data_IF_832137253234
#
_entry.id   IF_832137253234
#
_cell.length_a   1.000
_cell.length_b   1.000
_cell.length_c   1.000
_cell.angle_alpha   90.00
_cell.angle_beta   90.00
_cell.angle_gamma   90.00
#
_symmetry.space_group_name_H-M   'P 1'
#
loop_
_entity.id
_entity.type
_entity.pdbx_description
1 polymer ?
#
# COMPACT_ATOMS: atom_id res chain seq x y z
N UNK A 1 -31.43 -36.53 23.12
CA UNK A 1 -31.44 -36.54 21.55
C UNK A 1 -30.05 -36.06 21.44
N UNK A 2 -29.65 -36.78 20.19
CA UNK A 2 -28.37 -36.60 20.02
C UNK A 2 -27.46 -35.74 18.98
N UNK A 3 -26.70 -34.44 19.47
CA UNK A 3 -26.74 -33.69 18.63
C UNK A 3 -25.15 -34.15 17.97
N UNK A 4 -25.10 -35.11 17.35
CA UNK A 4 -23.75 -35.59 16.36
C UNK A 4 -23.55 -34.94 15.15
N UNK A 5 -23.94 -34.06 14.95
CA UNK A 5 -23.65 -33.22 13.92
C UNK A 5 -24.33 -31.77 13.74
N UNK A 6 -23.31 -31.06 13.83
CA UNK A 6 -22.56 -30.22 13.20
C UNK A 6 -22.60 -29.20 12.89
N UNK A 7 -21.08 -28.48 13.48
CA UNK A 7 -21.14 -26.90 13.01
C UNK A 7 -21.64 -27.01 11.61
N UNK A 8 -21.72 -26.08 11.01
CA UNK A 8 -22.40 -26.07 9.78
C UNK A 8 -20.67 -25.92 8.96
N UNK A 9 -20.27 -26.85 8.34
CA UNK A 9 -18.61 -26.18 7.51
C UNK A 9 -18.54 -25.15 6.53
N UNK A 10 -19.84 -24.75 6.41
CA UNK A 10 -20.38 -23.83 5.12
C UNK A 10 -20.41 -22.04 5.69
N UNK A 11 -20.83 -22.23 7.04
CA UNK A 11 -20.59 -20.90 8.33
C UNK A 11 -19.91 -20.18 8.03
N UNK A 12 -18.74 -20.54 7.53
CA UNK A 12 -17.90 -19.51 7.43
C UNK A 12 -16.74 -19.69 6.38
N UNK A 13 -16.29 -18.35 5.49
CA UNK A 13 -15.62 -18.03 4.31
C UNK A 13 -14.27 -19.19 4.37
N UNK A 14 -14.73 -20.31 4.31
CA UNK A 14 -13.63 -21.41 4.42
C UNK A 14 -12.59 -21.49 2.91
N UNK A 15 -12.91 -20.39 2.09
CA UNK A 15 -12.19 -19.80 0.57
C UNK A 15 -11.37 -18.35 1.28
N UNK A 16 -11.52 -18.38 2.27
CA UNK A 16 -10.91 -16.58 2.24
C UNK A 16 -9.11 -17.72 2.67
N UNK A 17 -7.95 -17.21 2.03
CA UNK A 17 -6.51 -17.42 2.22
C UNK A 17 -6.37 -17.07 3.67
N UNK A 18 -4.99 -17.83 4.12
CA UNK A 18 -4.73 -18.23 5.53
C UNK A 18 -3.83 -16.89 6.15
N UNK A 19 -4.02 -16.11 4.94
CA UNK A 19 -3.45 -14.19 5.22
C UNK A 19 -4.51 -13.30 5.38
N UNK A 20 -5.84 -13.83 5.16
CA UNK A 20 -6.93 -12.64 4.27
C UNK A 20 -6.71 -12.49 2.95
N UNK A 21 -7.74 -11.71 2.58
CA UNK A 21 -7.79 -10.79 1.35
C UNK A 21 -6.67 -9.27 1.44
N UNK A 22 -6.32 -9.09 0.23
CA UNK A 22 -5.82 -7.99 0.13
C UNK A 22 -6.38 -6.45 0.63
N UNK A 23 -6.00 -5.96 1.42
CA UNK A 23 -6.66 -4.44 1.89
C UNK A 23 -6.15 -3.61 0.47
N UNK A 24 -7.18 -2.55 -0.01
CA UNK A 24 -6.28 -1.33 -0.65
C UNK A 24 -6.11 -0.51 0.37
N UNK A 25 -4.55 -0.38 0.46
CA UNK A 25 -4.06 0.71 1.87
C UNK A 25 -3.16 1.71 1.25
N UNK A 26 -3.53 3.13 1.56
CA UNK A 26 -2.40 3.98 0.88
C UNK A 26 -1.05 4.32 1.36
N UNK A 27 0.06 4.38 0.29
CA UNK A 27 1.57 4.32 0.80
C UNK A 27 1.46 5.89 1.23
N UNK A 28 0.81 5.92 2.09
CA UNK A 28 1.83 7.34 3.35
C UNK A 28 2.54 7.12 3.77
N UNK A 29 3.47 8.21 4.22
CA UNK A 29 5.12 8.32 4.21
C UNK A 29 4.75 7.90 5.75
N UNK A 30 6.10 7.23 6.02
CA UNK A 30 6.06 6.53 7.89
C UNK A 30 5.40 5.06 7.74
N UNK A 31 4.74 5.06 7.01
CA UNK A 31 3.75 3.80 6.91
C UNK A 31 5.05 2.32 7.40
N UNK A 32 5.20 1.39 7.94
CA UNK A 32 5.83 0.17 7.65
C UNK A 32 5.32 -0.97 7.34
N UNK A 33 5.96 -1.44 5.89
CA UNK A 33 5.66 -2.64 5.35
C UNK A 33 6.86 -3.21 5.34
N UNK A 34 6.13 -4.50 5.02
CA UNK A 34 7.41 -5.72 4.38
C UNK A 34 7.40 -5.80 2.77
N UNK A 35 7.69 -6.37 2.34
CA UNK A 35 7.56 -6.66 0.71
C UNK A 35 8.06 -8.14 0.80
N UNK A 36 6.59 -8.92 0.15
CA UNK A 36 6.78 -10.46 0.62
C UNK A 36 7.69 -11.38 0.24
N UNK A 37 7.98 -10.73 -1.36
CA UNK A 37 8.72 -11.91 -1.79
C UNK A 37 10.37 -11.81 -1.21
N UNK A 38 10.88 -10.54 -1.12
CA UNK A 38 12.10 -10.22 -0.36
C UNK A 38 12.29 -10.46 1.02
N UNK A 39 11.27 -10.15 1.63
CA UNK A 39 10.83 -10.06 3.47
C UNK A 39 11.76 -8.75 4.02
N UNK A 40 11.41 -7.70 2.85
CA UNK A 40 12.21 -6.24 3.26
C UNK A 40 11.63 -5.72 3.62
N UNK A 41 11.20 -5.12 5.07
CA UNK A 41 10.60 -4.14 6.20
C UNK A 41 11.19 -2.77 6.19
N UNK A 42 10.41 -2.05 5.93
CA UNK A 42 11.33 -0.60 6.28
C UNK A 42 9.78 0.16 5.74
N UNK A 43 9.88 1.46 6.18
CA UNK A 43 9.38 2.90 6.40
C UNK A 43 9.34 3.52 5.01
N UNK A 44 7.99 3.79 4.42
CA UNK A 44 7.63 4.54 3.20
C UNK A 44 8.10 5.71 3.37
N UNK A 45 9.12 6.44 2.24
CA UNK A 45 9.59 7.62 2.58
C UNK A 45 9.61 8.43 0.79
N UNK A 46 9.20 7.58 0.06
CA UNK A 46 8.21 8.31 -1.07
C UNK A 46 7.27 7.28 -1.53
N UNK A 47 6.70 7.93 -2.69
CA UNK A 47 6.57 7.09 -3.77
C UNK A 47 6.40 8.41 -5.00
N UNK A 48 7.14 7.63 -6.45
CA UNK A 48 7.60 8.45 -7.37
C UNK A 48 6.69 7.77 -8.63
N UNK A 49 6.57 8.40 -9.05
CA UNK A 49 5.19 7.91 -10.89
C UNK A 49 7.15 7.86 -11.75
N UNK A 50 7.49 7.08 -12.30
CA UNK A 50 8.32 6.77 -13.25
C UNK A 50 7.91 6.32 -14.29
N UNK A 51 8.50 6.34 -15.79
CA UNK A 51 7.78 5.78 -16.89
C UNK A 51 6.31 5.10 -16.91
N UNK A 52 5.57 5.93 -16.03
CA UNK A 52 4.12 5.05 -16.46
C UNK A 52 3.81 4.37 -15.06
N UNK A 53 4.40 4.23 -14.46
CA UNK A 53 4.59 3.25 -13.21
C UNK A 53 4.73 4.13 -11.91
N UNK A 54 4.00 3.60 -10.82
CA UNK A 54 4.02 4.16 -9.51
C UNK A 54 5.54 3.23 -8.69
N UNK A 55 6.11 3.43 -7.60
CA UNK A 55 7.49 3.47 -7.14
C UNK A 55 7.32 3.87 -5.50
N UNK A 56 7.43 2.83 -4.87
CA UNK A 56 7.68 3.20 -3.83
C UNK A 56 8.47 3.14 -3.01
N UNK A 57 9.48 3.24 -1.93
CA UNK A 57 10.75 3.80 -1.69
C UNK A 57 10.75 3.36 -0.34
N UNK A 58 10.95 2.77 0.02
CA UNK A 58 11.45 1.87 1.70
C UNK A 58 12.73 1.70 2.44
N UNK A 59 12.84 2.69 3.21
CA UNK A 59 13.56 3.01 4.45
C UNK A 59 13.82 1.82 5.46
N UNK A 60 15.05 0.77 5.71
CA UNK A 60 14.89 -0.09 6.50
C UNK A 60 15.71 1.45 8.19
N UNK A 61 15.46 0.10 9.36
CA UNK A 61 16.01 0.23 10.67
C UNK A 61 17.36 1.42 10.43
N UNK A 62 18.31 0.96 9.53
CA UNK A 62 19.63 0.91 9.12
C UNK A 62 19.74 2.19 7.83
N UNK A 63 18.89 2.84 7.93
CA UNK A 63 18.76 3.77 7.09
C UNK A 63 19.04 3.14 5.52
N UNK A 64 18.89 2.26 5.12
CA UNK A 64 19.38 1.71 3.98
C UNK A 64 17.73 1.63 3.27
N UNK A 65 17.65 2.20 1.90
CA UNK A 65 16.64 2.94 1.27
C UNK A 65 16.45 2.13 -0.42
N UNK A 66 15.24 1.08 -0.71
CA UNK A 66 15.17 0.42 -1.71
C UNK A 66 13.83 0.53 -2.33
N UNK A 67 13.59 0.93 -3.44
CA UNK A 67 12.34 0.67 -4.85
C UNK A 67 11.53 -0.77 -4.87
N UNK A 68 10.44 -0.19 -4.43
CA UNK A 68 9.30 -1.79 -5.12
C UNK A 68 8.44 -1.12 -5.98
N UNK A 69 8.18 -2.02 -7.18
CA UNK A 69 6.69 -1.19 -7.75
C UNK A 69 5.70 -1.57 -6.39
N UNK A 70 4.66 -0.11 -6.98
CA UNK A 70 3.57 0.20 -5.93
C UNK A 70 2.69 -0.98 -6.40
N UNK A 71 1.76 -1.85 -6.00
CA UNK A 71 0.92 -2.51 -5.74
C UNK A 71 0.71 -3.63 -5.06
N UNK A 72 0.26 -4.79 -5.96
CA UNK A 72 0.35 -6.08 -4.54
C UNK A 72 1.82 -6.42 -4.05
N UNK A 73 2.06 -6.82 -3.27
CA UNK A 73 2.49 -7.88 -2.54
C UNK A 73 3.38 -7.21 -1.52
N UNK A 74 2.86 -6.58 -0.41
CA UNK A 74 3.29 -6.02 0.55
C UNK A 74 2.73 -6.46 1.46
N UNK A 75 3.35 -6.70 2.72
CA UNK A 75 2.54 -7.00 3.80
C UNK A 75 2.53 -5.66 5.03
N UNK A 76 1.44 -5.51 5.69
CA UNK A 76 1.30 -4.65 6.79
C UNK A 76 0.92 -5.22 8.08
N UNK A 77 1.72 -5.54 9.08
CA UNK A 77 1.48 -6.39 10.13
C UNK A 77 1.35 -7.78 9.63
N UNK A 78 1.95 -8.11 8.95
CA UNK A 78 1.83 -9.92 8.50
C UNK A 78 0.53 -10.08 7.55
N UNK A 79 -0.31 -8.66 7.38
CA UNK A 79 -1.58 -9.03 6.75
C UNK A 79 -1.51 -8.35 4.87
N UNK A 80 -1.85 -9.07 4.24
CA UNK A 80 -1.67 -8.91 2.57
C UNK A 80 -1.79 -7.14 2.35
N UNK A 81 -1.60 -6.50 1.40
CA UNK A 81 -2.33 -5.09 1.20
C UNK A 81 -1.89 -5.25 0.11
N UNK A 82 -2.77 -4.23 -0.86
CA UNK A 82 -2.62 -3.86 -1.99
C UNK A 82 -2.13 -2.23 -1.66
N UNK A 83 -0.85 -2.19 -1.47
CA UNK A 83 -0.19 -0.13 -1.86
C UNK A 83 -1.07 0.50 -2.67
N UNK A 84 -1.64 1.31 -2.54
CA UNK A 84 -2.34 2.61 -3.60
C UNK A 84 -1.33 3.94 -3.47
N UNK A 85 -1.60 4.79 -4.65
CA UNK A 85 -0.84 6.07 -4.72
C UNK A 85 -1.42 6.93 -3.52
N UNK A 86 -0.53 7.74 -2.41
CA UNK A 86 -1.27 8.44 -1.35
C UNK A 86 -1.98 9.59 -2.17
N UNK A 87 -3.28 9.58 -1.65
CA UNK A 87 -4.33 10.77 -2.21
C UNK A 87 -4.18 12.17 -1.69
N UNK A 88 -3.55 12.53 -0.94
CA UNK A 88 -2.75 13.46 -0.66
C UNK A 88 -1.53 14.06 -1.43
N UNK A 89 -1.10 13.60 -1.55
CA UNK A 89 0.02 13.94 -2.67
C UNK A 89 -0.57 14.15 -3.77
N UNK A 90 -1.55 13.54 -4.15
CA UNK A 90 -2.07 13.59 -5.73
C UNK A 90 -3.02 15.33 -5.51
N UNK A 91 -3.46 15.46 -4.48
CA UNK A 91 -3.99 16.59 -4.08
C UNK A 91 -3.25 18.19 -3.99
N UNK A 92 -2.13 17.46 -3.17
CA UNK A 92 -0.96 18.71 -2.78
C UNK A 92 -0.56 18.80 -4.20
N UNK A 93 -0.16 17.82 -5.83
CA UNK A 93 0.62 18.16 -6.43
C UNK A 93 -0.67 18.70 -7.39
N UNK A 94 -2.10 18.59 -7.67
CA UNK A 94 -2.68 19.34 -7.67
C UNK A 94 -2.84 20.87 -7.60
N UNK A 95 -2.67 21.24 -6.73
CA UNK A 95 -2.57 22.45 -5.98
C UNK A 95 -1.68 23.03 -6.51
N UNK A 96 -0.43 22.69 -6.27
CA UNK A 96 0.98 23.18 -6.75
C UNK A 96 0.69 23.67 -8.29
N UNK A 97 0.16 22.84 -8.99
CA UNK A 97 -0.16 23.33 -10.50
C UNK A 97 -0.72 24.21 -10.51
N UNK A 98 -1.85 24.28 -9.98
CA UNK A 98 -3.07 25.52 -10.50
C UNK A 98 -2.30 26.77 -9.58
N UNK A 99 -1.61 26.70 -8.75
CA UNK A 99 -1.04 28.16 -8.29
C UNK A 99 0.26 28.62 -9.00
N UNK A 100 1.19 27.03 -9.52
CA UNK A 100 1.65 28.01 -10.93
C UNK A 100 1.24 28.47 -12.01
N UNK A 101 0.13 27.58 -12.78
CA UNK A 101 -0.72 28.66 -13.40
C UNK A 101 -1.85 29.91 -13.40
N UNK A 102 -2.13 30.08 -12.51
CA UNK A 102 -2.62 31.42 -11.38
C UNK A 102 -1.26 32.46 -11.74
N UNK A 103 -0.15 31.84 -11.97
CA UNK A 103 0.77 32.94 -11.93
C UNK A 103 1.45 33.65 -13.35
N UNK A 104 0.53 32.49 -14.09
CA UNK A 104 1.54 32.96 -15.54
C UNK A 104 0.14 33.19 -16.53
N UNK A 105 -1.20 33.67 -15.99
CA UNK A 105 -2.53 34.54 -16.37
C UNK A 105 -2.12 35.82 -16.03
N UNK A 106 -1.19 36.51 -15.70
CA UNK A 106 -1.10 37.74 -16.00
C UNK A 106 -0.01 38.43 -16.73
N UNK A 107 -0.78 38.37 -17.97
CA UNK A 107 -0.16 39.12 -19.37
C UNK A 107 -0.87 40.32 -19.85
#
# INVERSE_FOLDING_TARGET
MNSRYGSDPLAGDWRAPRGGRSVPTEAEPGLVVEEATTGWCGAIVAVEKAGGMYVVHLEDRRGAVRAFPLGPGFLLEGRPVLLTPPKAADRAALAARQAAAARTASG
#
